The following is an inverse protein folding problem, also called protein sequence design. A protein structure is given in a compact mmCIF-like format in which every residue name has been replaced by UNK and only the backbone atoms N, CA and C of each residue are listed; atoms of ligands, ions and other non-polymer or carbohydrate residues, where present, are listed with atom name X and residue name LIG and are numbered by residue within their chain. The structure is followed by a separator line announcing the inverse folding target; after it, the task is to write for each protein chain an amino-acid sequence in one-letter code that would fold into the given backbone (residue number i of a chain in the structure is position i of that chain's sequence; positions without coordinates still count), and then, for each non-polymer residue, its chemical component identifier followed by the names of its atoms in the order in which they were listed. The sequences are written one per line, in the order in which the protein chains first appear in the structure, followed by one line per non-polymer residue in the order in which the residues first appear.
data_IF_577783258263
#
_entry.id   IF_577783258263
#
_cell.length_a   1.000
_cell.length_b   1.000
_cell.length_c   1.000
_cell.angle_alpha   90.00
_cell.angle_beta   90.00
_cell.angle_gamma   90.00
#
_symmetry.space_group_name_H-M   'P 1'
#
loop_
_entity.id
_entity.type
_entity.pdbx_description
1 polymer ?
#
# COMPACT_ATOMS: atom_id res chain seq x y z
N UNK A 1 21.82 13.07 10.41
CA UNK A 1 21.72 12.14 9.52
C UNK A 1 20.49 13.12 9.39
N UNK A 2 20.43 12.56 7.21
CA UNK A 2 19.14 13.47 6.32
C UNK A 2 18.48 12.25 6.19
N UNK A 3 18.85 11.17 6.20
CA UNK A 3 18.25 9.72 5.85
C UNK A 3 17.44 9.52 6.75
N UNK A 4 17.70 9.66 8.11
CA UNK A 4 16.46 9.32 9.39
C UNK A 4 15.03 10.37 8.90
N UNK A 5 15.61 11.98 8.59
CA UNK A 5 14.67 12.63 8.61
C UNK A 5 13.29 12.26 7.59
N UNK A 6 14.43 11.79 6.06
CA UNK A 6 13.67 11.57 5.00
C UNK A 6 12.80 10.46 5.52
N UNK A 7 12.86 9.04 6.27
CA UNK A 7 12.44 7.79 6.98
C UNK A 7 11.44 8.66 7.67
N UNK A 8 11.74 9.41 8.38
CA UNK A 8 10.29 10.01 9.85
C UNK A 8 9.11 10.59 8.39
N UNK A 9 9.94 11.53 8.08
CA UNK A 9 8.42 12.12 7.11
C UNK A 9 7.61 11.04 6.12
N UNK A 10 8.15 10.05 5.54
CA UNK A 10 7.89 9.20 4.94
C UNK A 10 6.81 8.21 5.48
N UNK A 11 7.29 7.48 6.96
CA UNK A 11 6.75 6.71 8.22
C UNK A 11 5.43 7.75 8.39
N UNK A 12 5.57 8.82 8.44
CA UNK A 12 4.37 9.76 9.13
C UNK A 12 3.15 9.60 8.35
N UNK A 13 3.67 9.75 6.82
CA UNK A 13 2.66 10.28 6.10
C UNK A 13 2.00 8.69 5.57
N UNK A 14 2.41 7.43 5.80
CA UNK A 14 2.44 5.90 5.40
C UNK A 14 0.78 5.64 5.42
N UNK A 15 0.29 5.97 7.01
CA UNK A 15 -0.91 6.30 7.37
C UNK A 15 -2.24 7.14 6.47
N UNK A 16 -1.71 7.74 6.23
CA UNK A 16 -2.35 8.55 5.31
C UNK A 16 -2.55 8.13 3.42
N UNK A 17 -1.63 7.70 3.09
CA UNK A 17 -1.73 6.86 2.12
C UNK A 17 -2.31 5.32 2.28
N UNK A 18 -2.17 4.53 3.34
CA UNK A 18 -3.17 3.81 3.79
C UNK A 18 -4.56 3.96 3.50
N UNK A 19 -4.96 5.01 4.35
CA UNK A 19 -6.23 5.05 4.68
C UNK A 19 -6.97 5.82 3.30
N UNK A 20 -6.31 6.80 2.10
CA UNK A 20 -6.66 7.08 0.83
C UNK A 20 -7.34 5.36 0.10
N UNK A 21 -6.31 4.57 -0.15
CA UNK A 21 -5.98 2.74 -0.47
C UNK A 21 -6.67 2.27 0.51
N UNK A 22 -7.89 2.51 1.37
CA UNK A 22 -8.36 1.38 2.28
C UNK A 22 -9.30 -0.04 1.93
N UNK A 23 -9.93 0.75 0.98
CA UNK A 23 -11.04 0.06 0.16
C UNK A 23 -10.16 -1.05 -0.57
N UNK A 24 -9.34 -0.91 -1.43
CA UNK A 24 -8.53 -1.70 -2.53
C UNK A 24 -7.55 -2.40 -1.48
N UNK A 25 -7.03 -1.60 0.23
CA UNK A 25 -5.95 -2.57 0.51
C UNK A 25 -7.17 -3.79 1.26
N UNK A 26 -8.43 -3.33 1.77
CA UNK A 26 -9.43 -4.48 2.18
C UNK A 26 -9.80 -5.46 1.46
N UNK A 27 -10.23 -5.02 -0.05
CA UNK A 27 -9.57 -6.33 -0.76
C UNK A 27 -8.93 -6.79 -0.88
N UNK A 28 -7.77 -6.69 -0.95
CA UNK A 28 -6.30 -7.79 -1.19
C UNK A 28 -6.38 -8.36 0.36
N UNK A 29 -6.50 -7.68 1.14
CA UNK A 29 -6.57 -8.82 2.79
C UNK A 29 -7.58 -9.38 2.76
N UNK A 30 -8.64 -9.31 2.42
CA UNK A 30 -10.23 -10.62 2.22
C UNK A 30 -9.63 -11.66 1.00
N UNK A 31 -8.88 -11.34 -0.24
CA UNK A 31 -8.41 -12.31 -0.65
C UNK A 31 -7.32 -13.21 0.03
N UNK A 32 -6.43 -12.21 0.73
CA UNK A 32 -5.20 -13.24 1.36
C UNK A 32 -5.84 -14.15 2.60
N UNK A 33 -6.72 -13.26 3.22
CA UNK A 33 -7.33 -13.87 4.63
C UNK A 33 -8.13 -14.95 4.30
N UNK A 34 -8.78 -15.24 2.70
CA UNK A 34 -9.09 -16.97 2.44
C UNK A 34 -9.24 -17.71 2.12
N UNK A 35 -7.75 -17.97 2.23
CA UNK A 35 -6.65 -19.13 1.85
C UNK A 35 -5.79 -18.91 2.77
N UNK A 36 -6.02 -20.03 3.50
CA UNK A 36 -4.44 -20.75 4.06
C UNK A 36 -3.58 -20.66 3.51
N UNK A 37 -3.41 -21.16 2.05
CA UNK A 37 -2.23 -21.63 0.92
C UNK A 37 -2.74 -20.70 -0.16
N UNK A 38 -2.41 -19.29 0.41
CA UNK A 38 -2.07 -18.13 -0.66
C UNK A 38 -0.87 -19.07 -1.57
N UNK A 39 -1.15 -19.50 -2.95
CA UNK A 39 -0.47 -19.71 -3.89
C UNK A 39 0.04 -18.09 -4.19
N UNK A 40 1.24 -18.50 -4.98
CA UNK A 40 2.10 -17.19 -5.96
C UNK A 40 0.80 -16.34 -6.59
N UNK A 41 0.68 -15.25 -6.48
CA UNK A 41 -0.16 -14.73 -8.00
C UNK A 41 -1.84 -15.08 -7.51
N UNK A 42 -2.47 -15.66 -7.01
CA UNK A 42 -3.85 -15.55 -6.80
C UNK A 42 -4.68 -14.40 -6.34
N UNK A 43 -4.10 -13.45 -5.76
CA UNK A 43 -4.65 -11.94 -5.31
C UNK A 43 -3.84 -10.93 -6.59
N UNK A 44 -2.89 -11.37 -7.65
CA UNK A 44 -2.29 -9.89 -8.28
C UNK A 44 -3.12 -8.88 -8.59
N UNK A 45 -4.84 -9.62 -9.04
CA UNK A 45 -5.48 -8.35 -9.58
C UNK A 45 -5.52 -7.36 -8.52
N UNK A 46 -6.00 -7.79 -7.23
CA UNK A 46 -6.62 -6.96 -6.25
C UNK A 46 -5.27 -6.27 -5.79
N UNK A 47 -3.92 -7.09 -5.83
CA UNK A 47 -2.39 -6.19 -5.48
C UNK A 47 -1.92 -5.39 -6.40
N UNK A 48 -2.11 -5.69 -7.72
CA UNK A 48 -2.02 -4.58 -8.82
C UNK A 48 -2.87 -3.33 -8.82
N UNK A 49 -3.97 -3.39 -8.00
CA UNK A 49 -5.19 -2.37 -7.93
C UNK A 49 -4.62 -1.57 -6.73
N UNK A 50 -3.90 -1.76 -5.27
CA UNK A 50 -4.04 -1.82 -4.40
C UNK A 50 -2.17 -0.55 -4.74
N UNK A 51 -1.58 -1.49 -5.42
CA UNK A 51 -0.21 -0.65 -5.39
C UNK A 51 -0.53 0.33 -6.36
N UNK A 52 -1.11 0.12 -7.45
CA UNK A 52 -1.15 1.61 -8.09
C UNK A 52 -2.32 2.59 -7.54
N UNK A 53 -3.23 2.34 -6.59
CA UNK A 53 -3.90 3.15 -5.58
C UNK A 53 -2.58 4.45 -4.87
N UNK A 54 -1.77 3.00 -4.02
CA UNK A 54 -0.37 3.74 -3.44
C UNK A 54 0.48 4.53 -4.43
N UNK A 55 0.85 4.04 -5.44
CA UNK A 55 1.35 4.72 -6.02
C UNK A 55 1.17 6.28 -7.14
N UNK A 56 -0.42 6.48 -7.46
CA UNK A 56 -0.95 7.57 -7.48
C UNK A 56 -0.91 8.35 -5.86
N UNK A 57 -1.62 7.80 -4.62
CA UNK A 57 -1.63 8.74 -3.35
C UNK A 57 -0.13 9.23 -3.10
N UNK A 58 0.92 8.13 -3.45
CA UNK A 58 2.36 8.75 -3.45
C UNK A 58 2.87 9.68 -4.06
N UNK A 59 2.04 9.82 -5.04
CA UNK A 59 2.87 10.70 -6.22
C UNK A 59 2.21 12.63 -6.04
N UNK A 60 0.57 11.96 -5.45
CA UNK A 60 -0.37 13.13 -5.17
C UNK A 60 0.37 13.95 -3.91
N UNK A 61 0.89 13.14 -2.67
CA UNK A 61 1.68 13.21 -1.56
C UNK A 61 2.77 13.95 -1.76
N UNK A 62 3.74 13.98 -2.56
CA UNK A 62 4.69 14.10 -3.15
C UNK A 62 6.38 13.33 -2.18
N UNK A 63 5.36 12.20 -1.79
CA UNK A 63 6.21 11.54 -1.40
C UNK A 63 6.81 9.82 -2.22
N UNK A 64 8.59 9.78 -2.03
CA UNK A 64 8.94 8.66 -2.49
C UNK A 64 8.21 7.46 -1.40
N UNK A 65 7.77 6.65 -2.27
CA UNK A 65 7.41 5.24 -1.82
C UNK A 65 9.26 4.34 -1.63
#
# INVERSE_FOLDING_TARGET
MESVRKANTRLRNYPILLSKCAESASLYAACVARDINVQQNICDAEFKQFMNCIRKSAAELKTKL
#
